data_IF_455868395491
#
_entry.id   IF_455868395491
#
_cell.length_a   1.000
_cell.length_b   1.000
_cell.length_c   1.000
_cell.angle_alpha   90.00
_cell.angle_beta   90.00
_cell.angle_gamma   90.00
#
_symmetry.space_group_name_H-M   'P 1'
#
loop_
_entity.id
_entity.type
_entity.pdbx_description
1 polymer ?
#
# COMPACT_ATOMS: atom_id res chain seq x y z
N UNK A 1 -46.88 44.19 -11.42
CA UNK A 1 -46.11 44.12 -9.72
C UNK A 1 -46.50 42.78 -9.52
N UNK A 2 -45.72 41.71 -10.15
CA UNK A 2 -45.13 40.51 -9.59
C UNK A 2 -44.53 39.85 -8.72
N UNK A 3 -45.20 39.60 -7.55
CA UNK A 3 -44.19 39.61 -6.23
C UNK A 3 -43.93 37.54 -6.32
N UNK A 4 -42.68 37.86 -6.51
CA UNK A 4 -42.08 35.92 -7.01
C UNK A 4 -42.31 35.45 -5.82
N UNK A 5 -42.99 34.28 -5.52
CA UNK A 5 -42.53 33.35 -4.04
C UNK A 5 -41.54 32.29 -4.60
N UNK A 6 -40.51 32.27 -3.78
CA UNK A 6 -39.35 31.60 -4.08
C UNK A 6 -38.55 31.48 -2.33
N UNK A 7 -39.84 30.99 -1.64
CA UNK A 7 -38.99 30.30 -0.52
C UNK A 7 -40.03 29.28 0.00
N UNK A 8 -39.59 28.53 -0.35
CA UNK A 8 -40.39 26.62 -0.30
C UNK A 8 -40.14 25.40 -0.50
N UNK A 9 -38.90 25.34 -1.60
CA UNK A 9 -38.41 24.03 -2.17
C UNK A 9 -37.61 23.85 -1.40
N UNK A 10 -36.62 24.58 -0.81
CA UNK A 10 -35.46 23.88 -0.34
C UNK A 10 -35.50 23.47 1.48
N UNK A 11 -36.28 24.41 1.80
CA UNK A 11 -36.79 23.72 3.21
C UNK A 11 -37.42 22.51 3.62
N UNK A 12 -38.57 21.95 2.08
CA UNK A 12 -39.27 20.94 2.23
C UNK A 12 -38.55 19.82 2.12
N UNK A 13 -37.51 19.75 1.12
CA UNK A 13 -36.25 19.02 0.82
C UNK A 13 -35.56 18.48 2.28
N UNK A 14 -35.11 19.82 2.73
CA UNK A 14 -34.53 19.38 3.86
C UNK A 14 -35.19 18.86 5.44
N UNK A 15 -36.09 18.86 5.19
CA UNK A 15 -36.86 18.61 6.52
C UNK A 15 -37.57 17.31 6.12
N UNK A 16 -37.76 16.55 5.24
CA UNK A 16 -38.20 15.51 4.42
C UNK A 16 -37.12 14.55 4.44
N UNK A 17 -35.52 14.73 4.47
CA UNK A 17 -34.29 14.27 4.54
C UNK A 17 -34.47 13.45 5.76
N UNK A 18 -34.67 14.82 6.70
CA UNK A 18 -34.79 15.16 8.63
C UNK A 18 -35.47 13.62 8.92
N UNK A 19 -36.65 13.34 8.35
CA UNK A 19 -37.79 12.93 8.98
C UNK A 19 -37.50 10.96 8.29
N UNK A 20 -36.59 10.84 7.36
CA UNK A 20 -36.38 9.32 7.21
C UNK A 20 -35.17 8.99 7.49
N UNK A 21 -34.26 10.06 7.77
CA UNK A 21 -32.90 9.73 8.23
C UNK A 21 -33.08 8.55 9.75
N UNK A 22 -32.82 7.27 9.36
CA UNK A 22 -32.71 6.19 10.86
C UNK A 22 -32.11 6.69 12.08
N UNK A 23 -31.22 7.54 12.09
CA UNK A 23 -30.46 7.21 12.84
C UNK A 23 -30.54 9.14 13.89
N UNK A 24 -31.52 9.72 13.28
CA UNK A 24 -32.66 11.11 14.54
C UNK A 24 -33.03 10.13 15.35
N UNK A 25 -33.23 8.93 15.45
CA UNK A 25 -33.84 8.52 16.39
C UNK A 25 -33.07 7.56 17.56
N UNK A 26 -32.02 7.93 17.48
CA UNK A 26 -30.75 7.54 18.47
C UNK A 26 -30.83 8.94 18.95
N UNK A 27 -30.50 8.53 20.38
CA UNK A 27 -29.48 9.94 21.31
C UNK A 27 -28.48 9.97 21.01
N UNK A 28 -28.03 11.54 20.75
CA UNK A 28 -26.91 12.32 20.25
C UNK A 28 -25.29 11.65 21.02
N UNK A 29 -25.74 10.79 21.90
CA UNK A 29 -24.46 10.35 22.77
C UNK A 29 -24.03 9.04 22.14
N UNK A 30 -24.99 8.47 21.31
CA UNK A 30 -25.05 7.14 20.84
C UNK A 30 -24.45 7.67 19.29
N UNK A 31 -24.50 8.12 18.83
CA UNK A 31 -24.49 8.54 17.08
C UNK A 31 -22.83 8.35 16.83
N UNK A 32 -21.99 8.75 17.86
CA UNK A 32 -21.36 8.71 17.86
C UNK A 32 -20.22 7.37 17.97
N UNK A 33 -20.57 6.73 18.73
CA UNK A 33 -20.40 5.25 19.18
C UNK A 33 -20.53 4.56 18.07
N UNK A 34 -21.72 4.29 17.50
CA UNK A 34 -22.10 3.75 15.86
C UNK A 34 -20.88 4.17 14.96
N UNK A 35 -20.45 5.34 15.09
CA UNK A 35 -18.77 5.43 14.06
C UNK A 35 -18.03 5.04 14.71
N UNK A 36 -17.51 4.85 15.51
CA UNK A 36 -16.48 4.59 16.27
C UNK A 36 -16.45 2.86 16.09
N UNK A 37 -17.74 2.26 16.83
CA UNK A 37 -17.86 0.88 16.24
C UNK A 37 -17.81 0.23 14.80
N UNK A 38 -18.11 0.92 13.79
CA UNK A 38 -17.55 0.60 12.37
C UNK A 38 -16.14 -0.02 12.11
N UNK A 39 -14.99 0.44 12.81
CA UNK A 39 -13.73 0.52 12.94
C UNK A 39 -13.00 0.75 11.76
N UNK A 40 -14.02 1.23 10.64
CA UNK A 40 -13.60 1.28 9.29
C UNK A 40 -13.89 2.37 8.59
N UNK A 41 -12.85 3.49 8.37
CA UNK A 41 -13.08 5.00 7.91
C UNK A 41 -13.93 4.64 6.51
N UNK A 42 -13.82 3.71 5.17
CA UNK A 42 -14.71 3.16 4.38
C UNK A 42 -15.98 3.16 4.79
N UNK A 43 -16.29 2.54 6.01
CA UNK A 43 -17.58 2.38 6.21
C UNK A 43 -18.47 3.83 7.11
N UNK A 44 -17.17 4.36 7.45
CA UNK A 44 -17.94 5.53 8.29
C UNK A 44 -17.89 6.60 6.80
N UNK A 45 -17.84 6.83 5.94
CA UNK A 45 -17.86 7.67 4.55
C UNK A 45 -18.64 7.07 3.78
N UNK A 46 -19.45 5.82 4.05
CA UNK A 46 -20.56 5.39 3.29
C UNK A 46 -21.67 5.72 4.51
N UNK A 47 -22.07 5.67 5.67
CA UNK A 47 -22.70 6.24 7.03
C UNK A 47 -23.11 7.52 6.58
N UNK A 48 -21.69 8.51 6.87
CA UNK A 48 -22.25 9.81 6.41
C UNK A 48 -22.60 10.20 5.26
N UNK A 49 -22.27 9.63 4.17
CA UNK A 49 -22.83 10.10 2.58
C UNK A 49 -24.57 9.40 2.93
N UNK A 50 -24.80 8.37 3.04
CA UNK A 50 -26.31 7.90 3.66
C UNK A 50 -26.95 8.67 4.83
N UNK A 51 -26.64 9.17 5.77
CA UNK A 51 -27.16 10.12 6.43
C UNK A 51 -26.48 11.76 7.24
N UNK A 52 -27.37 12.61 6.38
CA UNK A 52 -27.23 13.87 7.19
C UNK A 52 -26.62 14.10 8.98
N UNK A 53 -27.53 13.55 9.37
CA UNK A 53 -27.49 13.65 10.78
C UNK A 53 -25.96 13.10 11.36
N UNK A 54 -25.54 12.05 10.96
CA UNK A 54 -24.25 11.08 11.14
C UNK A 54 -23.23 11.78 10.69
N UNK A 55 -23.54 13.00 9.37
CA UNK A 55 -22.63 13.77 8.79
C UNK A 55 -22.25 15.22 10.00
N UNK A 56 -23.59 15.61 10.29
CA UNK A 56 -23.20 16.39 11.40
C UNK A 56 -22.61 16.19 12.66
N UNK A 57 -22.87 15.04 13.20
CA UNK A 57 -22.04 13.89 14.33
C UNK A 57 -20.78 13.54 13.51
N UNK A 58 -20.38 13.19 13.07
CA UNK A 58 -19.37 13.36 12.50
C UNK A 58 -18.16 14.63 12.13
N UNK A 59 -18.87 15.33 11.58
CA UNK A 59 -18.06 17.26 11.69
C UNK A 59 -17.71 17.39 13.37
N UNK A 60 -18.64 17.59 13.77
CA UNK A 60 -18.88 17.74 15.45
C UNK A 60 -17.59 17.26 16.15
N UNK A 61 -17.55 15.91 16.32
CA UNK A 61 -16.74 14.89 16.92
C UNK A 61 -15.44 14.30 15.96
N UNK A 62 -15.17 14.90 14.96
CA UNK A 62 -14.49 14.03 14.13
C UNK A 62 -12.89 13.54 14.52
N UNK A 63 -12.27 14.44 15.11
CA UNK A 63 -10.89 14.14 15.95
C UNK A 63 -11.11 12.77 17.06
N UNK A 64 -12.15 12.98 17.61
CA UNK A 64 -11.95 11.92 18.59
C UNK A 64 -12.15 10.80 17.98
N UNK A 65 -13.83 11.13 16.95
CA UNK A 65 -14.26 9.58 16.49
C UNK A 65 -12.60 8.78 15.05
N UNK A 66 -11.99 9.40 14.78
CA UNK A 66 -10.85 9.09 13.96
C UNK A 66 -9.73 8.72 14.65
N UNK A 67 -9.21 9.50 15.99
CA UNK A 67 -8.58 9.18 17.18
C UNK A 67 -8.83 7.34 17.34
N UNK A 68 -10.33 7.31 17.79
CA UNK A 68 -10.05 5.98 18.48
C UNK A 68 -10.34 4.92 17.47
N UNK A 69 -11.19 5.37 16.09
CA UNK A 69 -11.19 4.11 14.63
C UNK A 69 -8.96 3.97 14.76
N UNK A 70 -8.59 5.00 14.43
CA UNK A 70 -7.06 4.43 13.93
C UNK A 70 -6.25 3.78 15.88
N UNK A 71 -6.56 4.43 16.83
CA UNK A 71 -6.26 3.51 18.27
C UNK A 71 -6.60 1.96 17.67
N UNK A 72 -8.17 1.59 17.48
CA UNK A 72 -8.31 -0.02 17.56
C UNK A 72 -7.66 -0.59 16.18
N UNK A 73 -7.02 0.35 15.35
CA UNK A 73 -6.26 -0.50 13.47
C UNK A 73 -4.79 -0.66 13.95
N UNK A 74 -4.10 0.16 15.22
CA UNK A 74 -2.76 -0.09 15.47
C UNK A 74 -2.33 -0.58 16.53
N UNK A 75 -2.08 -1.61 16.36
CA UNK A 75 -1.14 -2.23 17.59
C UNK A 75 -0.15 -1.88 18.20
N UNK A 76 0.29 -1.86 19.44
CA UNK A 76 1.59 -1.09 19.99
C UNK A 76 3.01 -1.19 19.31
N UNK A 77 2.84 -2.32 17.76
CA UNK A 77 4.11 -2.70 17.52
C UNK A 77 4.00 -1.45 16.20
N UNK A 78 3.17 -1.83 15.85
CA UNK A 78 2.51 -1.30 14.52
C UNK A 78 2.73 0.23 14.25
N UNK A 79 2.33 0.94 15.81
CA UNK A 79 2.92 2.45 16.11
C UNK A 79 4.41 2.71 16.01
N UNK A 80 5.21 1.64 16.67
CA UNK A 80 6.61 2.02 17.13
C UNK A 80 7.07 2.14 15.01
N UNK A 81 6.55 0.95 14.48
CA UNK A 81 6.79 0.84 13.06
C UNK A 81 6.48 1.75 12.26
N UNK A 82 5.17 2.72 12.06
CA UNK A 82 4.61 3.98 12.04
C UNK A 82 5.48 5.07 12.07
N UNK A 83 5.65 5.14 13.47
CA UNK A 83 6.67 6.41 13.83
C UNK A 83 7.86 6.13 13.58
N UNK A 84 8.65 5.58 13.30
CA UNK A 84 9.97 4.74 12.86
C UNK A 84 10.28 5.37 11.19
N UNK A 85 9.18 5.17 10.68
CA UNK A 85 8.78 5.56 8.63
C UNK A 85 8.53 7.28 9.05
N UNK A 86 7.88 8.02 9.80
CA UNK A 86 7.45 8.74 9.81
C UNK A 86 8.64 9.71 10.14
N UNK A 87 9.63 9.74 12.03
CA UNK A 87 10.11 10.50 12.29
C UNK A 87 11.68 10.15 11.61
N UNK A 88 11.83 9.50 10.76
CA UNK A 88 12.92 8.79 10.18
C UNK A 88 13.89 10.16 9.76
N UNK A 89 15.09 10.51 10.12
CA UNK A 89 15.65 11.76 9.68
C UNK A 89 15.93 11.85 8.27
N UNK A 90 15.54 12.83 7.67
CA UNK A 90 15.63 13.56 6.57
C UNK A 90 16.90 13.21 5.94
N UNK A 91 17.50 12.88 4.90
CA UNK A 91 18.76 12.83 3.96
C UNK A 91 19.10 13.65 3.87
N UNK A 92 18.15 15.06 3.52
CA UNK A 92 18.46 16.36 2.99
C UNK A 92 18.64 17.17 4.31
N UNK A 93 18.55 17.42 5.28
CA UNK A 93 18.01 18.06 6.28
C UNK A 93 20.11 18.14 6.96
N UNK A 94 20.78 17.50 6.62
CA UNK A 94 22.18 17.71 7.26
C UNK A 94 23.36 17.26 6.15
N UNK A 95 23.89 18.06 6.00
CA UNK A 95 25.48 17.99 5.20
C UNK A 95 26.07 17.15 5.11
N UNK A 96 26.63 17.06 6.80
CA UNK A 96 27.49 16.07 7.22
C UNK A 96 26.94 14.73 6.92
N UNK A 97 27.54 13.40 6.53
CA UNK A 97 27.62 12.34 6.16
C UNK A 97 27.60 11.61 7.84
N UNK A 98 28.27 12.07 8.09
CA UNK A 98 28.54 11.58 9.72
C UNK A 98 27.64 11.52 10.67
N UNK A 99 27.27 13.06 10.99
CA UNK A 99 26.07 13.15 12.13
C UNK A 99 24.78 12.92 11.25
N UNK A 100 24.70 12.72 9.49
CA UNK A 100 23.45 11.70 9.25
C UNK A 100 23.38 10.69 9.98
N UNK A 101 24.52 9.73 9.68
CA UNK A 101 24.84 8.14 10.50
C UNK A 101 24.36 8.02 11.45
N UNK A 102 24.77 9.30 12.26
CA UNK A 102 25.11 9.57 14.07
C UNK A 102 23.10 9.45 14.29
N UNK A 103 22.35 10.18 13.52
CA UNK A 103 21.09 10.42 13.51
C UNK A 103 20.01 9.12 13.38
N UNK A 104 20.77 8.70 12.31
CA UNK A 104 19.61 6.89 11.47
C UNK A 104 20.05 6.05 12.36
N UNK A 105 21.45 6.11 13.28
CA UNK A 105 21.57 5.16 14.20
C UNK A 105 20.71 5.05 14.92
N UNK A 106 20.65 5.90 15.96
CA UNK A 106 20.11 6.89 17.44
C UNK A 106 18.46 6.47 17.09
N UNK A 107 18.22 6.78 15.67
CA UNK A 107 16.65 6.37 15.83
C UNK A 107 16.06 5.27 15.70
N UNK A 108 17.26 4.29 15.08
CA UNK A 108 17.00 3.43 14.90
C UNK A 108 17.26 2.28 16.25
N UNK A 109 17.88 2.63 16.73
CA UNK A 109 18.01 2.15 18.30
C UNK A 109 16.72 2.45 19.09
N UNK A 110 16.09 3.85 19.17
CA UNK A 110 15.17 4.21 19.78
C UNK A 110 13.79 3.40 19.40
N UNK A 111 13.78 3.10 18.23
CA UNK A 111 12.50 1.84 17.62
C UNK A 111 13.06 0.37 18.01
N UNK A 112 14.05 0.12 17.78
CA UNK A 112 13.88 -1.32 18.56
C UNK A 112 14.16 -1.55 19.78
N UNK A 113 14.25 -0.15 20.73
CA UNK A 113 13.61 -0.66 22.60
C UNK A 113 12.54 -0.10 22.38
N UNK A 114 11.12 0.19 21.59
CA UNK A 114 10.13 1.28 21.58
C UNK A 114 10.03 2.46 22.57
N UNK A 115 10.71 3.17 22.23
CA UNK A 115 11.27 4.22 22.72
C UNK A 115 10.69 5.62 21.76
N UNK A 116 10.01 5.27 20.32
CA UNK A 116 9.21 6.86 19.65
C UNK A 116 8.27 7.40 20.26
N UNK A 117 7.71 8.52 20.29
CA UNK A 117 6.52 8.69 20.62
C UNK A 117 5.49 7.85 20.33
N UNK A 118 4.36 8.10 21.61
CA UNK A 118 2.70 7.43 20.74
C UNK A 118 1.83 8.27 20.77
N UNK A 119 1.40 8.91 19.55
CA UNK A 119 0.61 9.51 19.35
C UNK A 119 -0.78 9.61 20.15
N UNK A 120 -1.60 8.54 20.76
CA UNK A 120 -2.38 8.71 21.25
C UNK A 120 -2.26 8.71 22.77
N UNK A 121 -0.92 8.77 23.16
CA UNK A 121 -0.49 9.04 24.56
C UNK A 121 -0.46 10.41 25.04
N UNK A 122 -0.09 11.25 24.18
CA UNK A 122 -0.38 12.62 23.99
C UNK A 122 -1.20 13.70 23.20
N UNK A 123 -1.51 14.74 23.79
CA UNK A 123 -2.65 15.60 22.69
C UNK A 123 -1.90 16.01 21.29
N UNK A 124 -1.37 15.27 20.39
CA UNK A 124 -0.11 15.47 19.28
C UNK A 124 -1.11 15.14 18.14
N UNK A 125 -1.65 16.14 17.81
CA UNK A 125 -2.70 15.96 16.45
C UNK A 125 -1.97 16.06 15.38
N UNK A 126 -0.76 16.56 15.22
CA UNK A 126 0.07 16.54 14.56
C UNK A 126 0.68 15.10 13.69
N UNK A 127 1.00 14.36 15.03
CA UNK A 127 1.56 12.91 15.15
C UNK A 127 0.56 11.94 14.27
N UNK A 128 -0.96 12.01 14.96
CA UNK A 128 -2.13 11.35 14.79
C UNK A 128 -2.80 11.81 13.16
N UNK A 129 -2.45 12.80 12.69
CA UNK A 129 -2.64 12.99 11.39
C UNK A 129 -1.64 12.38 10.07
N UNK A 130 -0.69 12.26 10.48
CA UNK A 130 0.77 11.53 10.02
C UNK A 130 0.38 10.36 9.75
N UNK A 131 -0.23 9.49 11.15
CA UNK A 131 -0.59 8.60 11.08
C UNK A 131 -1.50 7.58 10.27
N UNK A 132 -2.95 8.73 10.50
CA UNK A 132 -3.88 9.03 9.55
C UNK A 132 -3.53 8.77 8.32
N UNK A 133 -2.39 9.84 7.46
CA UNK A 133 -2.17 9.98 6.21
C UNK A 133 -1.65 8.42 5.96
N UNK A 134 -0.65 7.79 6.73
CA UNK A 134 0.51 6.52 6.37
C UNK A 134 -0.80 5.33 6.19
N UNK A 135 -2.10 5.53 7.20
CA UNK A 135 -2.54 4.55 7.06
C UNK A 135 -3.91 4.23 5.96
N UNK A 136 -3.85 5.83 5.43
CA UNK A 136 -4.80 5.68 4.01
C UNK A 136 -4.16 5.61 3.02
N UNK A 137 -2.48 5.56 2.78
CA UNK A 137 -2.12 4.92 1.94
C UNK A 137 -1.59 3.84 1.92
N UNK A 138 -1.51 2.85 2.64
CA UNK A 138 -1.23 1.92 3.33
C UNK A 138 -2.55 0.95 2.53
N UNK A 139 -3.40 1.57 2.98
CA UNK A 139 -4.66 0.44 2.61
C UNK A 139 -5.44 1.03 1.31
N UNK A 140 -4.74 2.04 0.72
CA UNK A 140 -4.86 2.53 -0.95
C UNK A 140 -4.19 1.09 -1.70
N UNK A 141 -2.92 0.85 -1.24
CA UNK A 141 -2.22 0.11 -1.45
C UNK A 141 -2.80 -1.60 -1.39
N UNK A 142 -2.88 -1.73 0.00
CA UNK A 142 -3.86 -2.99 -0.18
C UNK A 142 -4.97 -3.51 -0.76
N UNK A 143 -6.12 -2.45 -1.11
CA UNK A 143 -7.00 -2.68 -1.84
C UNK A 143 -6.58 -3.10 -3.49
N UNK A 144 -5.37 -2.32 -4.15
CA UNK A 144 -5.36 -2.78 -5.24
C UNK A 144 -4.21 -4.51 -5.23
N UNK A 145 -3.93 -4.46 -4.30
CA UNK A 145 -3.18 -6.06 -3.66
C UNK A 145 -4.08 -6.87 -3.68
N UNK A 146 -5.17 -7.22 -3.08
CA UNK A 146 -6.11 -8.11 -3.13
C UNK A 146 -6.95 -8.17 -5.06
N UNK A 147 -6.90 -7.14 -4.95
CA UNK A 147 -7.66 -6.78 -6.36
C UNK A 147 -6.50 -8.25 -7.17
N UNK A 148 -5.57 -7.87 -7.46
CA UNK A 148 -4.42 -8.26 -8.12
C UNK A 148 -4.40 -9.44 -7.75
N UNK A 149 -4.28 -9.91 -6.46
CA UNK A 149 -4.07 -11.51 -5.74
C UNK A 149 -5.10 -12.43 -5.81
N UNK A 150 -6.44 -11.58 -6.34
CA UNK A 150 -7.49 -12.46 -6.47
C UNK A 150 -7.87 -12.19 -7.48
N UNK A 151 -7.53 -11.56 -8.88
CA UNK A 151 -7.87 -11.57 -10.01
C UNK A 151 -8.21 -13.09 -10.88
N UNK A 152 -9.36 -13.27 -11.40
CA UNK A 152 -9.52 -14.04 -12.42
C UNK A 152 -8.46 -14.65 -13.65
N UNK A 153 -7.87 -13.44 -14.10
CA UNK A 153 -6.71 -13.85 -14.76
C UNK A 153 -5.51 -12.36 -14.80
N UNK A 154 -4.74 -13.07 -13.46
CA UNK A 154 -3.76 -11.91 -12.97
C UNK A 154 -2.51 -11.10 -13.70
N UNK A 155 -2.39 -11.97 -14.98
CA UNK A 155 -1.45 -11.14 -16.19
C UNK A 155 -1.93 -9.86 -16.55
N UNK A 156 -3.10 -9.69 -16.46
CA UNK A 156 -4.03 -8.84 -17.22
C UNK A 156 -3.91 -7.42 -16.60
N UNK A 157 -4.14 -7.96 -14.78
CA UNK A 157 -4.89 -6.87 -13.75
C UNK A 157 -3.13 -6.65 -13.23
N UNK A 158 -2.40 -7.23 -12.76
CA UNK A 158 -1.23 -6.71 -13.02
C UNK A 158 -0.05 -5.64 -14.08
N UNK A 159 -0.89 -6.00 -15.15
CA UNK A 159 -0.39 -4.52 -16.17
C UNK A 159 -1.29 -3.62 -15.42
N UNK A 160 -2.13 -3.36 -15.06
CA UNK A 160 -2.84 -2.05 -14.61
C UNK A 160 -2.49 -1.36 -13.12
N UNK A 161 -2.61 -0.20 -13.28
CA UNK A 161 -2.31 0.73 -11.91
C UNK A 161 -3.53 1.05 -11.14
N UNK A 162 -3.45 1.23 -10.04
CA UNK A 162 -4.52 1.98 -9.18
C UNK A 162 -5.20 3.21 -9.41
N UNK A 163 -6.21 3.65 -9.70
CA UNK A 163 -6.75 5.12 -10.06
C UNK A 163 -5.91 5.96 -8.39
N UNK A 164 -6.00 6.92 -8.89
CA UNK A 164 -5.04 7.74 -7.20
C UNK A 164 -6.62 9.22 -7.65
N UNK A 165 -7.54 9.28 -8.52
CA UNK A 165 -8.58 10.08 -8.46
C UNK A 165 -9.08 10.24 -7.23
N UNK A 166 -8.93 11.89 -6.94
CA UNK A 166 -10.41 12.07 -5.35
C UNK A 166 -11.57 12.38 -5.68
N UNK A 167 -12.38 11.56 -4.94
CA UNK A 167 -13.90 11.52 -4.90
C UNK A 167 -14.45 10.51 -5.52
N UNK A 168 -13.92 9.34 -6.15
CA UNK A 168 -14.97 8.19 -6.65
C UNK A 168 -14.66 7.64 -5.07
N UNK A 169 -15.67 6.94 -5.20
CA UNK A 169 -16.19 6.34 -3.95
C UNK A 169 -15.91 4.52 -4.42
N UNK A 170 -15.70 4.22 -5.31
CA UNK A 170 -14.88 3.06 -5.99
C UNK A 170 -13.97 3.44 -7.20
N UNK A 171 -12.94 2.83 -6.21
CA UNK A 171 -11.61 2.96 -7.16
C UNK A 171 -11.57 1.90 -7.89
N UNK A 172 -10.81 1.94 -9.62
CA UNK A 172 -10.99 1.11 -10.34
C UNK A 172 -9.04 0.98 -10.74
N UNK A 173 -8.73 -0.51 -11.33
CA UNK A 173 -7.90 -0.96 -11.99
C UNK A 173 -7.66 -0.01 -13.52
N UNK A 174 -6.77 0.51 -13.90
CA UNK A 174 -6.97 1.31 -15.16
C UNK A 174 -5.53 0.70 -16.23
N UNK A 175 -5.88 0.53 -17.39
CA UNK A 175 -4.46 0.50 -18.18
C UNK A 175 -4.97 1.51 -19.42
N UNK A 176 -3.45 2.63 -19.20
CA UNK A 176 -3.77 3.66 -20.11
C UNK A 176 -5.06 4.42 -20.04
N UNK A 177 -5.74 4.39 -19.28
CA UNK A 177 -6.81 5.43 -19.20
C UNK A 177 -8.16 4.42 -19.08
N UNK A 178 -8.38 3.47 -19.87
CA UNK A 178 -9.68 2.65 -19.29
C UNK A 178 -9.68 2.18 -18.46
N UNK A 179 -10.61 1.78 -17.68
CA UNK A 179 -11.55 0.95 -16.54
C UNK A 179 -11.23 -0.49 -16.95
N UNK A 180 -10.50 -0.74 -16.01
CA UNK A 180 -10.53 -2.19 -16.69
C UNK A 180 -11.25 -3.49 -15.16
N UNK A 181 -10.98 -3.51 -13.80
CA UNK A 181 -11.71 -4.22 -13.52
C UNK A 181 -12.29 -3.18 -12.02
N UNK A 182 -13.16 -3.56 -10.94
CA UNK A 182 -13.53 -2.54 -9.70
C UNK A 182 -12.54 -2.97 -8.69
N UNK A 183 -11.84 -1.80 -8.02
CA UNK A 183 -10.53 -1.71 -7.12
C UNK A 183 -11.88 -2.55 -5.49
N UNK A 184 -11.45 -3.68 -4.82
CA UNK A 184 -11.41 -4.10 -3.82
C UNK A 184 -11.62 -3.67 -2.62
N UNK A 185 -12.32 -3.35 -2.14
CA UNK A 185 -12.66 -2.23 -0.61
C UNK A 185 -12.23 -3.02 0.90
N UNK A 186 -11.41 -2.34 1.06
CA UNK A 186 -11.07 -2.36 2.44
C UNK A 186 -12.08 -2.66 3.91
N UNK A 187 -13.46 -2.22 3.47
CA UNK A 187 -14.28 -2.34 4.56
C UNK A 187 -14.46 -4.28 4.47
N UNK A 188 -14.69 -4.77 3.36
CA UNK A 188 -14.87 -6.33 3.29
C UNK A 188 -14.06 -6.96 4.25
N UNK A 189 -12.52 -6.41 5.02
CA UNK A 189 -11.94 -7.25 5.28
C UNK A 189 -11.90 -6.77 7.22
N UNK A 190 -12.31 -8.08 7.58
CA UNK A 190 -12.04 -8.27 9.16
C UNK A 190 -11.41 -6.97 9.69
N UNK A 191 -11.44 -6.52 10.90
CA UNK A 191 -10.33 -5.74 11.58
C UNK A 191 -8.50 -6.72 11.88
N UNK A 192 -8.71 -7.76 12.04
CA UNK A 192 -7.94 -9.12 12.04
C UNK A 192 -6.91 -9.11 10.78
N UNK A 193 -7.72 -9.09 9.65
CA UNK A 193 -7.15 -8.99 8.68
C UNK A 193 -6.58 -7.82 8.03
N UNK A 194 -7.28 -6.87 8.12
CA UNK A 194 -6.82 -5.12 7.76
C UNK A 194 -5.74 -5.01 8.56
N UNK A 195 -5.32 -5.45 10.04
CA UNK A 195 -4.46 -5.28 10.70
C UNK A 195 -3.01 -6.54 10.01
N UNK A 196 -2.98 -7.20 9.88
CA UNK A 196 -2.31 -8.05 8.96
C UNK A 196 -1.71 -7.69 8.02
N UNK A 197 -2.58 -7.00 6.74
CA UNK A 197 -1.87 -6.06 5.88
C UNK A 197 -0.95 -4.63 6.50
N UNK A 198 -1.73 -4.05 6.94
CA UNK A 198 -1.28 -2.85 7.84
C UNK A 198 -0.04 -3.15 7.99
N UNK A 199 0.26 -4.20 8.82
CA UNK A 199 1.07 -4.63 9.68
C UNK A 199 2.44 -5.13 9.01
N UNK A 200 1.94 -5.98 7.59
CA UNK A 200 2.97 -6.46 6.60
C UNK A 200 3.53 -4.81 5.51
N UNK A 201 2.69 -3.79 5.21
CA UNK A 201 3.26 -2.79 4.26
C UNK A 201 3.86 -1.56 5.44
N UNK A 202 3.63 -1.79 6.67
CA UNK A 202 4.68 -0.82 7.42
C UNK A 202 5.83 -1.06 7.36
N UNK A 203 6.29 -2.82 8.09
CA UNK A 203 7.64 -3.33 8.06
C UNK A 203 7.71 -3.27 7.07
N UNK A 204 7.35 -3.16 5.24
CA UNK A 204 7.76 -3.38 4.24
C UNK A 204 8.68 -1.88 4.55
N UNK A 205 7.82 -0.28 5.03
CA UNK A 205 7.84 0.80 4.76
C UNK A 205 9.32 1.07 5.25
N UNK A 206 9.32 0.11 6.43
CA UNK A 206 10.65 0.61 7.64
C UNK A 206 11.48 0.39 7.00
N UNK A 207 11.90 -1.02 5.96
CA UNK A 207 12.99 -1.77 5.32
C UNK A 207 13.55 -0.34 4.34
N UNK A 208 12.46 -0.16 3.48
CA UNK A 208 12.51 1.09 2.67
C UNK A 208 13.02 2.73 3.28
N UNK A 209 12.93 2.62 4.33
CA UNK A 209 13.89 3.95 5.28
C UNK A 209 15.37 3.33 5.64
N UNK A 210 15.39 2.14 5.73
CA UNK A 210 16.76 1.53 6.75
C UNK A 210 17.78 0.60 5.37
N UNK A 211 17.37 1.10 3.87
CA UNK A 211 18.05 0.20 2.70
C UNK A 211 19.33 0.66 2.69
N UNK A 212 20.46 0.89 3.99
CA UNK A 212 21.39 1.03 4.09
C UNK A 212 21.72 0.22 5.43
N UNK A 213 22.82 -0.79 5.32
CA UNK A 213 23.69 -1.22 6.43
C UNK A 213 24.16 -0.67 7.48
N UNK A 214 24.19 0.87 7.05
CA UNK A 214 25.27 1.69 7.95
C UNK A 214 24.22 2.30 9.23
N UNK A 215 22.90 2.08 9.10
CA UNK A 215 22.24 2.62 10.41
C UNK A 215 22.06 1.43 11.11
N UNK A 216 22.38 -0.08 11.08
CA UNK A 216 22.02 -1.10 12.09
C UNK A 216 22.30 -1.21 13.55
N UNK A 217 21.59 -1.12 14.53
CA UNK A 217 21.40 -1.05 15.66
C UNK A 217 22.53 -2.01 15.99
N UNK A 218 23.79 -2.08 16.82
CA UNK A 218 24.59 -2.93 17.38
C UNK A 218 23.97 -4.12 18.26
N UNK A 219 23.14 -3.36 19.46
CA UNK A 219 22.21 -3.99 20.44
C UNK A 219 21.11 -2.83 20.65
N UNK A 220 19.60 -2.96 21.47
CA UNK A 220 19.47 -4.46 21.43
C UNK A 220 19.54 -5.36 19.93
N UNK A 221 18.94 -6.72 19.84
CA UNK A 221 18.89 -7.81 19.06
C UNK A 221 17.69 -7.45 18.30
N UNK A 222 17.40 -8.22 17.10
CA UNK A 222 16.52 -7.49 16.01
C UNK A 222 15.26 -8.13 16.78
N UNK A 223 14.07 -7.70 16.03
CA UNK A 223 12.58 -7.64 16.47
C UNK A 223 12.26 -8.94 15.79
N UNK A 224 11.59 -9.71 16.81
CA UNK A 224 11.16 -11.27 16.46
C UNK A 224 10.30 -11.56 15.70
N UNK A 225 9.91 -11.95 14.33
CA UNK A 225 8.66 -12.20 13.60
C UNK A 225 8.15 -13.77 13.36
N UNK A 226 7.07 -13.63 13.28
CA UNK A 226 6.56 -14.99 12.78
C UNK A 226 7.24 -15.21 11.30
N UNK A 227 6.95 -16.13 11.02
CA UNK A 227 7.32 -16.86 9.16
C UNK A 227 6.41 -16.11 8.42
N UNK A 228 5.07 -16.11 8.90
CA UNK A 228 3.74 -15.76 7.84
C UNK A 228 3.98 -14.36 8.08
N UNK A 229 4.26 -13.29 8.82
CA UNK A 229 4.54 -12.24 8.67
C UNK A 229 6.31 -11.82 7.71
N UNK A 230 7.29 -12.82 8.11
CA UNK A 230 8.31 -13.04 7.09
C UNK A 230 7.73 -13.10 4.96
N UNK A 231 6.93 -13.86 5.38
CA UNK A 231 6.06 -13.98 3.81
C UNK A 231 5.24 -13.08 3.80
N UNK A 232 4.70 -12.06 4.22
CA UNK A 232 3.71 -10.74 4.15
C UNK A 232 4.40 -10.20 3.26
N UNK A 233 5.28 -10.03 4.49
CA UNK A 233 6.36 -8.98 3.53
C UNK A 233 7.14 -8.63 2.33
N UNK A 234 7.65 -10.28 2.08
CA UNK A 234 7.95 -10.65 0.80
C UNK A 234 6.72 -10.37 -0.44
N UNK A 235 5.53 -10.70 -0.32
CA UNK A 235 4.81 -10.42 -1.07
C UNK A 235 4.22 -9.00 -1.07
N UNK A 236 4.10 -8.67 -0.10
CA UNK A 236 4.02 -6.58 -0.27
C UNK A 236 5.63 -6.38 -1.44
N UNK A 237 6.67 -7.23 -1.13
CA UNK A 237 7.48 -6.40 -1.85
C UNK A 237 7.29 -6.69 -3.26
N UNK A 238 7.25 -8.00 -3.33
CA UNK A 238 6.67 -8.68 -4.89
C UNK A 238 5.94 -7.95 -5.76
N UNK A 239 4.56 -7.36 -4.86
CA UNK A 239 3.49 -6.50 -5.35
C UNK A 239 4.23 -5.11 -5.41
N UNK A 240 4.97 -4.71 -4.60
CA UNK A 240 5.62 -3.19 -5.37
C UNK A 240 6.44 -3.18 -6.36
N UNK A 241 7.30 -4.75 -7.01
CA UNK A 241 7.64 -4.57 -7.58
C UNK A 241 7.19 -4.37 -9.32
N UNK A 242 5.71 -5.20 -8.90
CA UNK A 242 4.80 -5.53 -9.98
C UNK A 242 4.13 -4.27 -10.54
N UNK A 243 4.06 -3.29 -9.64
CA UNK A 243 3.65 -1.79 -9.94
C UNK A 243 4.40 -1.00 -10.51
N UNK A 244 5.82 -0.91 -10.46
CA UNK A 244 6.70 -0.49 -11.15
C UNK A 244 7.17 -1.08 -12.51
N UNK A 245 6.78 -2.68 -12.77
CA UNK A 245 6.39 -3.41 -13.93
C UNK A 245 5.52 -2.90 -14.78
N UNK A 246 4.29 -2.49 -14.01
CA UNK A 246 2.78 -2.07 -14.70
C UNK A 246 2.93 -0.77 -14.80
N UNK A 247 3.62 0.45 -14.14
CA UNK A 247 4.36 1.71 -14.90
C UNK A 247 4.95 1.34 -15.95
N UNK A 248 6.05 0.78 -16.11
CA UNK A 248 7.30 0.75 -17.32
C UNK A 248 6.37 -0.09 -18.51
N UNK A 249 5.57 -0.71 -18.43
CA UNK A 249 4.87 -1.37 -19.67
C UNK A 249 3.59 -0.36 -19.90
N UNK A 250 3.02 0.36 -19.13
CA UNK A 250 2.27 1.12 -19.70
C UNK A 250 2.71 2.40 -19.87
N UNK A 251 4.02 3.14 -20.05
CA UNK A 251 4.98 3.80 -20.26
C UNK A 251 5.95 3.65 -21.81
N UNK A 252 5.98 1.89 -22.46
CA UNK A 252 5.90 1.56 -23.12
C UNK A 252 4.73 1.32 -23.89
N UNK A 253 5.02 0.58 -25.27
CA UNK A 253 3.99 0.19 -26.19
C UNK A 253 3.45 -1.26 -26.00
N UNK A 254 3.16 -1.38 -24.40
CA UNK A 254 2.53 -2.63 -23.99
C UNK A 254 1.12 -2.75 -24.41
N UNK A 255 0.36 -3.97 -24.63
CA UNK A 255 -1.42 -4.12 -24.81
C UNK A 255 -1.26 -4.69 -23.34
N UNK A 256 -2.87 -4.34 -23.63
CA UNK A 256 -3.51 -5.49 -22.41
C UNK A 256 -3.46 -6.86 -23.07
N UNK A 257 -3.35 -7.89 -22.66
CA UNK A 257 -3.72 -9.04 -22.56
C UNK A 257 -4.68 -9.79 -22.73
N UNK A 258 -5.49 -9.93 -23.53
CA UNK A 258 -7.27 -10.68 -23.56
C UNK A 258 -7.01 -12.55 -23.17
N UNK A 259 -7.84 -12.70 -22.32
CA UNK A 259 -7.61 -14.41 -21.75
C UNK A 259 -8.25 -15.10 -23.06
N UNK A 260 -8.97 -14.56 -24.23
CA UNK A 260 -9.29 -15.33 -25.44
C UNK A 260 -8.45 -15.10 -26.83
N UNK A 261 -7.34 -14.26 -26.88
CA UNK A 261 -6.68 -14.12 -27.65
C UNK A 261 -5.64 -15.23 -27.64
N UNK A 262 -5.88 -16.14 -29.05
CA UNK A 262 -4.32 -16.82 -29.09
C UNK A 262 -3.00 -16.06 -29.22
N UNK A 263 -2.02 -17.29 -28.59
CA UNK A 263 -0.63 -16.30 -28.46
C UNK A 263 -0.05 -16.42 -29.75
N UNK A 264 -0.17 -14.80 -30.06
CA UNK A 264 0.78 -14.61 -31.16
C UNK A 264 1.99 -14.74 -31.04
N UNK A 265 2.52 -15.43 -32.46
CA UNK A 265 4.04 -15.77 -32.24
C UNK A 265 5.19 -14.52 -31.84
N UNK A 266 4.80 -13.40 -31.24
CA UNK A 266 5.81 -12.56 -30.71
C UNK A 266 5.35 -13.04 -28.64
N UNK A 267 4.51 -12.85 -28.89
CA UNK A 267 3.79 -13.51 -27.69
C UNK A 267 5.09 -14.61 -26.74
N UNK A 268 5.18 -15.63 -27.62
CA UNK A 268 5.47 -17.37 -27.49
C UNK A 268 7.10 -16.87 -27.21
N UNK A 269 7.79 -16.15 -27.64
CA UNK A 269 9.02 -15.37 -27.66
C UNK A 269 9.46 -14.99 -26.08
N UNK A 270 8.39 -14.37 -25.23
CA UNK A 270 8.12 -14.06 -24.14
C UNK A 270 7.82 -14.82 -22.55
N UNK A 271 6.92 -15.93 -23.39
CA UNK A 271 6.03 -16.66 -22.57
C UNK A 271 6.15 -18.34 -23.18
N UNK A 272 7.48 -19.16 -22.75
CA UNK A 272 6.94 -20.05 -22.64
C UNK A 272 6.37 -20.85 -21.77
N UNK A 273 5.42 -21.49 -22.47
CA UNK A 273 4.56 -22.12 -21.17
C UNK A 273 3.72 -22.14 -20.43
N UNK A 274 2.46 -22.94 -20.14
CA UNK A 274 0.74 -22.06 -19.65
C UNK A 274 0.43 -22.15 -18.26
N UNK A 275 1.14 -20.91 -18.27
CA UNK A 275 1.17 -20.24 -16.45
C UNK A 275 0.46 -18.73 -16.82
N UNK A 276 -0.77 -18.99 -16.98
CA UNK A 276 -1.54 -17.52 -17.10
C UNK A 276 -2.00 -16.96 -16.00
N UNK A 277 -0.97 -17.07 -15.08
CA UNK A 277 -0.86 -16.74 -13.46
C UNK A 277 0.20 -16.15 -12.78
N UNK A 278 1.27 -16.54 -13.57
CA UNK A 278 2.89 -15.62 -13.22
C UNK A 278 2.73 -14.22 -14.07
N UNK A 279 3.33 -13.24 -13.09
CA UNK A 279 3.05 -12.03 -13.65
C UNK A 279 4.88 -11.71 -14.09
N UNK A 280 5.47 -11.61 -14.40
CA UNK A 280 7.34 -11.38 -14.94
C UNK A 280 7.22 -9.82 -14.71
N UNK A 281 7.37 -9.10 -13.82
CA UNK A 281 7.78 -7.67 -14.30
C UNK A 281 8.68 -7.06 -14.28
N UNK A 282 9.86 -8.11 -14.58
CA UNK A 282 11.06 -7.65 -15.32
C UNK A 282 11.31 -7.35 -16.41
N UNK A 283 10.12 -7.98 -16.83
CA UNK A 283 10.25 -8.25 -18.72
C UNK A 283 9.97 -6.91 -19.00
N UNK A 284 9.16 -5.79 -18.48
CA UNK A 284 8.79 -4.39 -18.90
C UNK A 284 10.02 -3.56 -18.31
N UNK A 285 11.29 -3.93 -18.01
CA UNK A 285 12.47 -3.02 -17.72
C UNK A 285 13.50 -2.92 -19.04
N UNK A 286 13.14 -3.58 -20.14
CA UNK A 286 14.71 -3.52 -21.14
C UNK A 286 15.03 -2.33 -21.03
N UNK A 287 14.27 -1.36 -21.12
CA UNK A 287 14.96 -0.18 -21.96
C UNK A 287 16.32 0.37 -20.44
N UNK A 288 15.63 0.10 -19.10
CA UNK A 288 16.68 0.44 -17.58
C UNK A 288 17.75 -0.26 -18.20
N UNK A 289 18.12 -1.83 -18.65
CA UNK A 289 18.68 -2.77 -18.71
C UNK A 289 19.91 -2.23 -19.43
N UNK A 290 19.66 -1.72 -20.76
CA UNK A 290 20.65 -1.18 -21.46
C UNK A 290 21.42 0.17 -20.94
N UNK A 291 20.63 0.55 -19.75
CA UNK A 291 21.36 1.85 -19.41
C UNK A 291 22.38 1.44 -18.64
N UNK A 292 22.70 0.17 -18.22
CA UNK A 292 23.96 -0.59 -17.45
C UNK A 292 24.31 -1.63 -17.54
N UNK A 293 25.15 -2.62 -17.73
CA UNK A 293 25.95 -3.62 -18.64
C UNK A 293 26.23 -4.81 -17.28
N UNK A 294 25.52 -4.54 -16.03
CA UNK A 294 25.64 -5.55 -15.26
C UNK A 294 24.21 -5.78 -14.36
N UNK A 295 23.84 -7.67 -14.14
CA UNK A 295 22.86 -8.17 -14.05
C UNK A 295 21.47 -7.92 -13.66
N UNK A 296 20.67 -8.52 -14.92
CA UNK A 296 19.74 -8.38 -15.20
C UNK A 296 18.49 -8.49 -14.51
N UNK A 297 18.53 -9.11 -12.95
CA UNK A 297 17.31 -9.47 -12.19
C UNK A 297 16.85 -8.58 -11.04
N UNK A 298 17.84 -7.59 -11.15
CA UNK A 298 17.60 -6.57 -9.98
C UNK A 298 16.70 -5.22 -9.70
N UNK A 299 16.00 -5.20 -11.32
CA UNK A 299 15.83 -3.42 -11.32
C UNK A 299 14.89 -2.77 -10.66
N UNK A 300 13.39 -4.01 -10.52
CA UNK A 300 12.57 -3.34 -10.26
C UNK A 300 12.25 -3.85 -8.49
N UNK A 301 13.41 -4.53 -7.90
CA UNK A 301 13.91 -4.80 -6.71
C UNK A 301 14.84 -3.25 -5.91
N UNK A 302 15.26 -2.58 -6.81
CA UNK A 302 16.13 -1.70 -6.79
C UNK A 302 15.03 -0.79 -6.54
N UNK A 303 13.89 -0.38 -7.44
CA UNK A 303 12.60 0.80 -7.07
C UNK A 303 11.94 0.45 -6.19
N UNK A 304 11.53 -0.95 -5.66
CA UNK A 304 10.58 -1.46 -4.77
C UNK A 304 11.18 -0.36 -3.12
N UNK A 305 12.88 -0.97 -3.59
CA UNK A 305 13.44 0.04 -2.14
C UNK A 305 13.20 1.56 -1.68
N UNK A 306 12.93 2.27 -2.76
CA UNK A 306 12.51 3.85 -2.85
C UNK A 306 11.10 3.82 -1.68
N UNK A 307 10.43 2.70 -1.12
CA UNK A 307 9.42 3.18 -0.46
C UNK A 307 7.80 3.64 -1.15
N UNK A 308 7.12 3.78 -0.38
CA UNK A 308 5.68 4.09 -0.49
C UNK A 308 5.42 5.46 -1.03
N UNK A 309 6.36 6.60 -0.59
CA UNK A 309 6.60 7.97 -0.61
C UNK A 309 6.29 7.87 -2.50
N UNK A 310 7.51 7.39 -2.65
CA UNK A 310 8.15 7.65 -4.13
C UNK A 310 7.02 6.84 -5.40
N UNK A 311 6.40 5.59 -4.83
CA UNK A 311 5.19 4.58 -5.46
C UNK A 311 4.07 5.50 -5.78
N UNK A 312 3.81 6.40 -4.57
CA UNK A 312 2.52 7.46 -4.58
C UNK A 312 2.72 8.40 -5.60
N UNK A 313 4.48 8.83 -5.50
CA UNK A 313 4.58 10.07 -6.51
C UNK A 313 4.16 9.59 -8.14
N UNK A 314 5.06 8.63 -8.17
CA UNK A 314 4.69 8.37 -9.59
C UNK A 314 3.43 7.76 -10.22
N UNK A 315 2.58 7.44 -9.31
CA UNK A 315 1.11 6.75 -9.19
C UNK A 315 0.40 8.37 -9.75
N UNK A 316 0.62 9.25 -9.33
CA UNK A 316 0.15 10.59 -9.44
C UNK A 316 0.08 11.02 -11.23
N UNK A 317 0.85 10.34 -12.18
CA UNK A 317 0.66 10.62 -13.60
C UNK A 317 -0.56 9.82 -14.51
N UNK A 318 -0.81 11.03 -14.97
CA UNK A 318 -2.11 10.58 -15.72
C UNK A 318 -1.83 9.78 -16.69
N UNK A 319 -1.96 8.00 -16.31
CA UNK A 319 -1.51 7.29 -17.48
C UNK A 319 -2.24 7.11 -18.93
N UNK A 320 -3.40 7.78 -19.11
CA UNK A 320 -4.59 8.22 -20.30
C UNK A 320 -3.75 9.43 -20.99
N UNK A 321 -2.54 9.78 -20.60
CA UNK A 321 -1.89 11.07 -21.62
C UNK A 321 -0.77 10.80 -22.22
N UNK A 322 -0.51 10.26 -23.10
CA UNK A 322 0.75 10.15 -23.30
C UNK A 322 2.08 11.12 -23.22
N UNK A 323 1.94 12.57 -22.91
CA UNK A 323 2.66 13.28 -22.47
C UNK A 323 3.18 12.87 -20.99
N UNK A 324 2.03 12.16 -20.09
CA UNK A 324 2.84 12.31 -18.87
C UNK A 324 2.89 10.42 -18.68
N UNK A 325 2.64 10.00 -19.65
CA UNK A 325 3.65 8.75 -19.72
C UNK A 325 4.98 8.80 -20.01
N UNK A 326 5.18 9.77 -21.09
CA UNK A 326 6.78 9.69 -21.46
C UNK A 326 7.28 10.47 -20.61
N UNK A 327 6.82 11.64 -19.67
CA UNK A 327 7.40 12.55 -18.33
C UNK A 327 8.01 11.76 -17.25
N UNK A 328 7.29 10.19 -16.89
CA UNK A 328 7.29 9.22 -16.25
C UNK A 328 8.22 8.51 -16.52
N UNK A 329 8.56 8.28 -17.62
CA UNK A 329 9.48 7.18 -18.42
C UNK A 329 10.91 7.74 -17.93
N UNK A 330 10.92 9.08 -18.39
CA UNK A 330 11.90 9.32 -18.43
C UNK A 330 12.47 10.10 -17.08
N UNK A 331 11.55 10.12 -15.64
CA UNK A 331 11.70 10.47 -14.50
C UNK A 331 12.08 9.32 -13.96
N UNK A 332 11.87 7.73 -14.30
CA UNK A 332 11.76 6.71 -14.03
C UNK A 332 13.64 6.30 -14.09
N UNK A 333 13.79 6.66 -15.49
CA UNK A 333 15.29 6.80 -16.05
C UNK A 333 15.80 7.49 -15.32
N UNK A 334 15.81 8.86 -14.92
CA UNK A 334 16.95 10.01 -13.75
C UNK A 334 16.55 8.89 -12.87
N UNK A 335 15.50 8.23 -11.88
CA UNK A 335 15.60 8.05 -10.65
C UNK A 335 16.76 7.06 -10.48
N UNK A 336 16.64 6.29 -11.65
CA UNK A 336 17.79 4.69 -12.26
C UNK A 336 19.20 4.67 -12.13
N UNK A 337 19.43 6.46 -12.71
CA UNK A 337 20.71 6.75 -12.90
C UNK A 337 21.30 7.36 -12.14
N UNK A 338 20.33 8.44 -11.39
CA UNK A 338 21.07 9.36 -10.56
C UNK A 338 20.62 8.78 -9.00
N UNK A 339 19.62 8.44 -8.70
CA UNK A 339 18.96 8.05 -7.25
C UNK A 339 19.41 6.82 -6.60
N UNK A 340 20.44 6.40 -7.50
CA UNK A 340 21.55 4.97 -6.61
C UNK A 340 20.03 4.27 -6.14
N UNK A 341 19.15 3.43 -6.34
CA UNK A 341 18.43 2.45 -5.87
C UNK A 341 19.15 1.00 -5.62
N UNK A 342 18.77 0.52 -4.40
CA UNK A 342 19.31 0.10 -3.38
C UNK A 342 19.52 -1.43 -4.30
N UNK A 343 20.30 -1.68 -5.01
CA UNK A 343 20.55 -3.30 -5.75
C UNK A 343 21.61 -3.89 -4.88
N UNK A 344 22.05 -3.51 -3.92
CA UNK A 344 23.04 -4.15 -3.77
C UNK A 344 22.96 -5.52 -2.52
N UNK A 345 21.71 -5.74 -2.08
CA UNK A 345 21.55 -7.21 -1.65
C UNK A 345 19.85 -7.72 -1.79
N UNK A 346 19.68 -8.64 -1.60
CA UNK A 346 18.21 -8.65 -1.73
C UNK A 346 17.26 -8.17 -0.59
N UNK A 347 15.88 -8.42 -0.75
CA UNK A 347 15.44 -7.29 0.06
C UNK A 347 15.38 -8.19 1.42
N UNK A 348 15.51 -9.59 1.50
CA UNK A 348 15.56 -10.73 2.77
C UNK A 348 16.53 -10.41 3.62
N UNK A 349 18.16 -9.63 2.79
CA UNK A 349 18.85 -9.16 3.71
C UNK A 349 18.81 -8.00 4.68
N UNK A 350 18.30 -7.36 4.26
CA UNK A 350 17.35 -5.50 5.08
C UNK A 350 16.84 -6.45 6.07
N UNK A 351 16.03 -7.45 5.97
CA UNK A 351 14.61 -7.93 6.87
C UNK A 351 15.83 -8.70 7.88
N UNK A 352 16.69 -9.36 7.29
CA UNK A 352 17.44 -10.31 8.57
C UNK A 352 18.16 -9.69 9.65
N UNK A 353 18.49 -8.23 9.30
CA UNK A 353 19.75 -7.33 9.36
C UNK A 353 18.39 -6.51 11.15
N UNK A 354 16.88 -6.15 10.60
CA UNK A 354 15.92 -5.44 10.89
C UNK A 354 15.07 -6.82 12.20
N UNK A 355 14.51 -7.88 11.55
CA UNK A 355 14.06 -8.61 12.12
C UNK A 355 14.61 -10.04 12.36
N UNK A 356 14.37 -11.05 13.41
CA UNK A 356 14.83 -12.32 13.31
C UNK A 356 13.37 -13.29 12.99
N UNK A 357 13.59 -14.12 12.09
CA UNK A 357 12.78 -15.39 12.10
C UNK A 357 12.48 -16.09 13.19
N UNK A 358 11.35 -16.52 13.64
CA UNK A 358 11.56 -17.46 14.60
C UNK A 358 10.94 -19.11 13.74
N UNK A 359 12.22 -20.15 13.80
CA UNK A 359 12.07 -21.10 13.50
C UNK A 359 10.93 -22.36 13.14
N UNK A 360 10.42 -21.87 14.04
CA UNK A 360 8.98 -22.43 14.14
C UNK A 360 7.70 -21.74 14.54
N UNK A 361 6.49 -21.88 13.56
CA UNK A 361 5.32 -21.09 13.99
C UNK A 361 4.65 -21.90 14.59
N UNK A 362 3.93 -21.85 15.47
CA UNK A 362 3.24 -22.33 17.10
C UNK A 362 1.63 -22.08 17.06
N UNK A 363 1.21 -20.80 15.98
CA UNK A 363 -0.10 -20.38 15.91
C UNK A 363 -1.09 -20.80 14.77
N UNK A 364 -0.47 -22.08 14.31
CA UNK A 364 -1.90 -23.14 13.51
C UNK A 364 -2.37 -22.32 12.81
N UNK A 365 -1.71 -21.11 12.05
CA UNK A 365 -2.38 -20.34 10.33
C UNK A 365 -1.36 -20.55 9.82
N UNK A 366 -0.60 -21.70 9.34
CA UNK A 366 -0.22 -21.60 8.33
C UNK A 366 -1.12 -22.08 7.29
N UNK A 367 -0.80 -21.56 6.30
CA UNK A 367 -1.61 -21.32 5.34
C UNK A 367 -1.45 -23.27 4.25
N UNK A 368 -2.55 -23.58 4.13
CA UNK A 368 -2.65 -25.11 4.06
C UNK A 368 -1.96 -24.94 2.30
N UNK A 369 -2.44 -23.90 1.86
CA UNK A 369 -2.14 -23.88 0.23
C UNK A 369 -0.89 -24.17 0.13
N UNK A 370 -0.32 -24.07 0.44
CA UNK A 370 1.36 -24.36 0.51
C UNK A 370 1.75 -25.56 -0.06
N UNK A 371 0.92 -26.38 1.04
CA UNK A 371 0.97 -27.83 0.67
C UNK A 371 -0.13 -28.62 -0.52
N UNK A 372 -1.21 -27.57 -1.06
CA UNK A 372 -1.81 -28.04 -2.20
C UNK A 372 -1.35 -27.88 -3.32
N UNK A 373 -0.16 -26.78 -3.92
CA UNK A 373 0.55 -26.75 -4.79
C UNK A 373 1.38 -27.63 -5.05
N UNK A 374 0.91 -28.84 -6.10
CA UNK A 374 1.49 -29.81 -6.52
C UNK A 374 2.38 -29.64 -7.44
N UNK A 375 3.36 -28.79 -7.58
CA UNK A 375 4.92 -28.76 -7.55
C UNK A 375 6.04 -29.18 -7.19
N UNK A 376 7.13 -29.63 -7.22
CA UNK A 376 8.78 -30.31 -6.90
C UNK A 376 9.03 -29.13 -5.81
N UNK A 377 9.42 -29.85 -5.03
CA UNK A 377 9.87 -28.47 -3.72
C UNK A 377 11.05 -28.09 -4.42
N UNK A 378 11.77 -27.81 -5.78
CA UNK A 378 12.97 -26.94 -6.20
C UNK A 378 12.44 -25.42 -6.81
N UNK A 379 11.06 -25.82 -7.33
CA UNK A 379 10.63 -24.98 -8.45
C UNK A 379 10.43 -23.19 -7.50
N UNK A 380 12.16 -22.69 -7.86
CA UNK A 380 11.81 -21.22 -6.76
C UNK A 380 10.25 -20.46 -7.83
N UNK A 381 9.55 -20.97 -8.55
CA UNK A 381 8.31 -20.30 -9.05
C UNK A 381 7.28 -20.93 -8.29
N UNK A 382 7.03 -22.20 -7.34
CA UNK A 382 5.94 -21.97 -6.56
C UNK A 382 6.14 -21.02 -5.25
N UNK A 383 7.23 -21.06 -5.04
CA UNK A 383 7.47 -19.82 -4.32
C UNK A 383 7.17 -18.50 -4.66
N UNK A 384 7.11 -17.95 -5.51
CA UNK A 384 6.58 -16.86 -6.72
C UNK A 384 5.17 -16.80 -7.05
N UNK A 385 5.03 -17.74 -7.01
CA UNK A 385 3.18 -18.15 -7.49
C UNK A 385 2.78 -17.94 -6.24
N UNK A 386 3.31 -18.75 -5.10
CA UNK A 386 2.30 -18.31 -3.39
C UNK A 386 2.27 -16.40 -2.90
N UNK A 387 3.70 -16.48 -3.29
CA UNK A 387 3.83 -15.44 -2.93
C UNK A 387 3.32 -13.90 -4.02
N UNK A 388 2.41 -14.47 -4.91
CA UNK A 388 1.75 -13.40 -5.64
C UNK A 388 0.10 -13.65 -5.36
N UNK A 389 -0.12 -14.80 -4.76
CA UNK A 389 -1.55 -15.43 -4.28
C UNK A 389 -2.28 -15.17 -3.07
N UNK A 390 -0.73 -15.28 -1.98
CA UNK A 390 -0.81 -15.33 -0.29
C UNK A 390 -1.66 -13.82 -0.07
#
# INVERSE_FOLDING_TARGET
MATSTQTSASGIVEMALAITDPFCRLPPELRPKVLITTCCKSSISRIIQASPVMLQQYLAHKKSILRQVLAAEFDAEMIQDAMAIFLFPNRQSCADKHQRKQLGRAHMRAWSRSQLPDPFKGNDDHLVSQLNKIYDQILFFVEDYITKATASFPPQEYLCVPQIQPGSTEGHLMFKGPKVAPRFSSANLTPPERKRFVKAFLVFGLLCKNNTFAYIPSKPGPRKISNAEYEAVGCVHSYVCSLYGAMLAQCNNAYLPTALAPPTLRTQLFFPVPDALFFDANVYAPNLRLLFRDRGDGILAGFSMLGLDHLTYFLRYDMAKPNDRKALDEKLKDVWKFGSPSISHPWESYLRVLLVTKRKYKNGCESSLYNQLSLKPKEKLRYKLGQERA
#
